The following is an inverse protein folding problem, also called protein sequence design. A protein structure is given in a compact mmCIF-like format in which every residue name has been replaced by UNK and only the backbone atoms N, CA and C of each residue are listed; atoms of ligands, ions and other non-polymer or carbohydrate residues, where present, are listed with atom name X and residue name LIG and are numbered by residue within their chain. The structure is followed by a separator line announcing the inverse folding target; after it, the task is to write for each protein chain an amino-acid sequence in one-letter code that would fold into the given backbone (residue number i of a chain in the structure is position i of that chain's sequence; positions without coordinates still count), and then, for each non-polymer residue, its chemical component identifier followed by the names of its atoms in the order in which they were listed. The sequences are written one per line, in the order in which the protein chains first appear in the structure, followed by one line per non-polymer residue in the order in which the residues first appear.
data_IF_639864955988
#
_entry.id   IF_639864955988
#
_cell.length_a   1.000
_cell.length_b   1.000
_cell.length_c   1.000
_cell.angle_alpha   90.00
_cell.angle_beta   90.00
_cell.angle_gamma   90.00
#
_symmetry.space_group_name_H-M   'P 1'
#
loop_
_entity.id
_entity.type
_entity.pdbx_description
1 polymer ?
#
# COMPACT_ATOMS: atom_id res chain seq x y z
N UNK A 1 -8.30 -14.38 -9.90
CA UNK A 1 -7.87 -13.66 -8.74
C UNK A 1 -8.56 -12.95 -8.42
N UNK A 2 -9.07 -12.66 -7.18
CA UNK A 2 -9.71 -11.68 -6.72
C UNK A 2 -8.84 -10.77 -5.57
N UNK A 3 -8.52 -9.68 -5.27
CA UNK A 3 -7.76 -8.94 -4.75
C UNK A 3 -8.92 -7.99 -3.98
N UNK A 4 -8.23 -7.69 -2.45
CA UNK A 4 -8.78 -6.76 -1.90
C UNK A 4 -10.69 -6.92 -1.43
N UNK A 5 -11.09 -8.27 -1.30
CA UNK A 5 -12.44 -8.53 -1.06
C UNK A 5 -13.54 -7.73 -0.52
N UNK A 6 -12.57 -7.31 1.03
CA UNK A 6 -13.17 -6.54 1.76
C UNK A 6 -13.18 -5.00 1.63
N UNK A 7 -12.45 -4.37 0.41
CA UNK A 7 -12.92 -3.12 -0.35
C UNK A 7 -14.25 -2.81 -1.01
N UNK A 8 -14.85 -4.31 -1.23
CA UNK A 8 -16.24 -4.35 -2.12
C UNK A 8 -17.29 -4.37 -1.09
N UNK A 9 -18.27 -3.28 -2.16
CA UNK A 9 -19.15 -2.51 -1.69
C UNK A 9 -20.14 -3.69 -0.98
N UNK A 10 -20.55 -3.61 0.38
CA UNK A 10 -21.72 -4.72 1.15
C UNK A 10 -22.54 -5.10 0.32
N UNK A 11 -23.12 -4.30 -0.46
CA UNK A 11 -24.36 -4.92 -1.19
C UNK A 11 -23.97 -6.10 -1.93
N UNK A 12 -22.84 -6.21 -2.93
CA UNK A 12 -22.07 -6.83 -3.72
C UNK A 12 -21.71 -8.28 -3.35
N UNK A 13 -20.74 -7.76 -1.71
CA UNK A 13 -20.18 -8.70 -0.86
C UNK A 13 -20.66 -10.14 -1.09
N UNK A 14 -22.06 -10.17 -1.00
CA UNK A 14 -22.55 -11.64 -0.41
C UNK A 14 -22.93 -12.17 -1.62
N UNK A 15 -22.92 -11.21 -3.05
CA UNK A 15 -23.00 -12.14 -4.68
C UNK A 15 -21.89 -12.60 -4.85
N UNK A 16 -20.82 -11.99 -4.37
CA UNK A 16 -19.23 -12.43 -4.84
C UNK A 16 -18.83 -14.14 -4.05
N UNK A 17 -19.44 -13.87 -2.65
CA UNK A 17 -19.22 -14.73 -1.40
C UNK A 17 -19.82 -16.12 -1.98
N UNK A 18 -21.18 -16.17 -2.44
CA UNK A 18 -22.12 -17.12 -2.88
C UNK A 18 -21.52 -17.10 -4.06
N UNK A 19 -21.10 -16.79 -4.86
CA UNK A 19 -20.24 -17.22 -6.21
C UNK A 19 -18.78 -17.82 -6.01
N UNK A 20 -18.15 -17.55 -5.12
CA UNK A 20 -16.86 -18.22 -4.99
C UNK A 20 -17.31 -19.73 -4.20
N UNK A 21 -18.35 -19.70 -3.43
CA UNK A 21 -18.63 -21.04 -2.75
C UNK A 21 -19.35 -22.00 -3.70
N UNK A 22 -20.33 -21.29 -4.33
CA UNK A 22 -20.84 -22.67 -5.51
C UNK A 22 -19.56 -22.99 -6.78
N UNK A 23 -19.21 -21.83 -6.86
CA UNK A 23 -17.52 -22.56 -8.18
C UNK A 23 -16.22 -23.51 -7.23
N UNK A 24 -16.18 -23.29 -5.99
CA UNK A 24 -15.79 -24.58 -5.43
C UNK A 24 -16.55 -25.54 -4.87
N UNK A 25 -17.68 -25.48 -4.40
CA UNK A 25 -18.38 -26.81 -4.25
C UNK A 25 -18.61 -27.76 -5.33
N UNK A 26 -18.80 -26.76 -6.60
CA UNK A 26 -19.14 -28.10 -7.89
C UNK A 26 -18.00 -28.40 -8.71
N UNK A 27 -16.48 -28.49 -7.35
CA UNK A 27 -15.68 -29.54 -7.76
C UNK A 27 -15.23 -28.69 -9.39
N UNK A 28 -15.19 -27.60 -9.82
CA UNK A 28 -14.78 -27.34 -11.37
C UNK A 28 -13.13 -27.51 -11.52
N UNK A 29 -13.05 -28.96 -12.14
CA UNK A 29 -11.27 -29.10 -12.03
C UNK A 29 -10.50 -28.68 -12.58
N UNK A 30 -10.99 -27.32 -13.24
CA UNK A 30 -9.80 -26.66 -13.79
C UNK A 30 -9.68 -24.80 -13.63
N UNK A 31 -10.46 -24.75 -12.36
CA UNK A 31 -10.84 -23.34 -11.25
C UNK A 31 -9.91 -23.17 -10.81
N UNK A 32 -9.01 -22.62 -10.59
CA UNK A 32 -8.18 -22.22 -8.92
C UNK A 32 -8.10 -20.45 -8.89
N UNK A 33 -9.09 -20.25 -7.71
CA UNK A 33 -9.30 -19.32 -7.20
C UNK A 33 -8.26 -18.82 -6.06
N UNK A 34 -7.24 -17.61 -6.18
CA UNK A 34 -6.64 -16.54 -4.96
C UNK A 34 -7.84 -15.87 -4.63
N UNK A 35 -7.79 -15.64 -3.39
CA UNK A 35 -8.85 -14.43 -2.65
C UNK A 35 -8.12 -13.89 -1.47
N UNK A 36 -7.54 -12.19 -1.77
CA UNK A 36 -7.01 -11.79 -0.55
C UNK A 36 -8.26 -10.59 0.19
N UNK A 37 -7.94 -10.53 1.32
CA UNK A 37 -8.70 -9.78 2.14
C UNK A 37 -8.08 -9.44 3.23
N UNK A 38 -8.58 -8.65 4.26
CA UNK A 38 -8.61 -8.20 5.19
C UNK A 38 -8.92 -9.31 6.14
N UNK A 39 -8.25 -9.40 7.44
CA UNK A 39 -8.93 -10.64 8.59
C UNK A 39 -10.39 -10.28 8.70
N UNK A 40 -11.17 -10.11 8.28
CA UNK A 40 -12.82 -9.81 8.72
C UNK A 40 -13.89 -10.35 8.92
N UNK A 41 -14.15 -10.27 10.18
CA UNK A 41 -15.31 -11.86 10.56
C UNK A 41 -16.22 -12.00 9.84
N UNK A 42 -16.98 -11.16 9.20
CA UNK A 42 -18.10 -11.32 7.89
C UNK A 42 -17.73 -12.48 7.03
N UNK A 43 -16.42 -12.28 6.14
CA UNK A 43 -15.55 -12.99 5.05
C UNK A 43 -15.07 -14.28 5.46
N UNK A 44 -14.54 -13.80 7.31
CA UNK A 44 -14.06 -15.58 7.80
C UNK A 44 -14.99 -16.39 8.10
N UNK A 45 -16.35 -15.60 8.43
CA UNK A 45 -17.82 -17.02 8.23
C UNK A 45 -18.08 -17.31 7.00
N UNK A 46 -18.27 -16.78 6.12
CA UNK A 46 -18.74 -16.60 4.69
C UNK A 46 -17.37 -17.99 4.01
N UNK A 47 -16.51 -17.67 4.02
CA UNK A 47 -15.34 -18.75 3.81
C UNK A 47 -15.64 -20.03 4.50
N UNK A 48 -15.56 -20.00 5.93
CA UNK A 48 -15.47 -20.93 6.57
C UNK A 48 -15.82 -22.15 6.04
N UNK A 49 -17.49 -22.30 5.00
CA UNK A 49 -18.20 -23.58 4.62
C UNK A 49 -17.55 -23.81 3.14
N UNK A 50 -16.59 -23.29 2.88
CA UNK A 50 -16.22 -23.41 1.20
C UNK A 50 -14.01 -24.17 1.21
N UNK A 51 -14.08 -25.12 0.78
CA UNK A 51 -12.66 -26.28 1.19
C UNK A 51 -12.07 -24.79 0.78
N UNK A 52 -10.78 -24.60 1.28
CA UNK A 52 -10.20 -23.54 0.65
C UNK A 52 -8.69 -23.41 1.92
N UNK A 53 -7.15 -23.18 1.10
CA UNK A 53 -6.40 -22.86 2.21
C UNK A 53 -6.28 -21.14 2.57
N UNK A 54 -5.81 -21.18 3.58
CA UNK A 54 -5.97 -20.23 4.23
C UNK A 54 -4.42 -20.15 4.38
N UNK A 55 -3.93 -18.64 3.97
CA UNK A 55 -2.53 -18.40 4.18
C UNK A 55 -2.40 -16.74 4.97
N UNK A 56 -1.93 -16.49 6.17
CA UNK A 56 -1.81 -15.65 6.77
C UNK A 56 -0.94 -14.77 6.94
N UNK A 57 -0.96 -13.89 6.56
CA UNK A 57 0.59 -12.63 6.54
C UNK A 57 0.04 -12.14 8.24
N UNK A 58 1.62 -13.21 8.71
CA UNK A 58 1.68 -12.67 10.37
C UNK A 58 1.82 -11.21 10.47
N UNK A 59 1.32 -10.22 11.74
CA UNK A 59 1.86 -8.77 11.87
C UNK A 59 3.55 -9.03 12.60
N UNK A 60 3.77 -9.88 13.05
CA UNK A 60 5.02 -9.91 13.73
C UNK A 60 6.15 -9.67 12.31
N UNK A 61 5.86 -10.79 11.37
CA UNK A 61 6.63 -10.98 9.96
C UNK A 61 6.45 -9.55 8.94
N UNK A 62 5.73 -8.83 9.07
CA UNK A 62 5.36 -7.63 8.53
C UNK A 62 6.28 -6.31 9.48
N UNK A 63 6.20 -6.66 10.42
CA UNK A 63 6.78 -5.25 11.25
C UNK A 63 8.38 -5.94 11.17
N UNK A 64 8.46 -7.22 11.65
CA UNK A 64 10.08 -7.84 10.69
C UNK A 64 11.14 -6.87 9.32
N UNK A 65 10.06 -7.08 8.57
CA UNK A 65 10.02 -7.18 7.02
C UNK A 65 10.46 -5.44 7.07
N UNK A 66 9.21 -4.94 7.41
CA UNK A 66 9.54 -3.16 8.10
C UNK A 66 10.88 -2.63 8.36
N UNK A 67 11.18 -3.29 9.58
CA UNK A 67 12.21 -2.94 10.30
C UNK A 67 13.66 -2.72 9.65
N UNK A 68 13.81 -4.38 8.85
CA UNK A 68 14.51 -4.48 8.18
C UNK A 68 14.86 -3.36 6.80
N UNK A 69 13.58 -2.82 6.18
CA UNK A 69 13.70 -2.41 5.17
C UNK A 69 13.65 -0.68 5.26
N UNK A 70 13.73 -0.17 6.63
CA UNK A 70 13.71 1.11 7.26
C UNK A 70 15.66 1.07 7.65
N UNK A 71 15.58 -0.30 8.22
CA UNK A 71 17.38 -0.24 8.66
C UNK A 71 18.10 -0.21 7.31
N UNK A 72 17.82 -0.50 6.27
CA UNK A 72 18.51 -1.00 4.83
C UNK A 72 18.38 0.37 4.45
N UNK A 73 17.70 0.94 4.30
CA UNK A 73 17.68 2.66 4.11
C UNK A 73 18.43 3.66 4.85
N UNK A 74 18.69 3.36 6.10
CA UNK A 74 19.28 4.31 6.76
C UNK A 74 21.12 3.83 6.90
N UNK A 75 21.63 2.47 6.33
CA UNK A 75 22.78 1.97 6.22
C UNK A 75 23.09 1.57 5.33
N UNK A 76 22.89 1.67 3.86
CA UNK A 76 23.50 0.90 2.76
C UNK A 76 23.65 2.51 2.69
N UNK A 77 25.13 2.57 2.05
CA UNK A 77 25.71 3.38 1.25
C UNK A 77 25.27 4.08 0.23
N UNK A 78 24.83 3.49 -0.76
CA UNK A 78 23.39 4.21 -2.06
C UNK A 78 22.61 4.88 -1.73
N UNK A 79 22.28 4.92 0.00
CA UNK A 79 21.00 5.57 0.19
C UNK A 79 21.42 7.16 0.71
N UNK A 80 20.30 8.14 0.53
CA UNK A 80 20.38 9.33 1.13
C UNK A 80 20.64 9.20 2.85
N UNK A 81 20.01 8.53 3.34
CA UNK A 81 19.70 8.39 4.91
C UNK A 81 21.22 8.01 5.02
N UNK A 82 22.19 7.62 4.96
CA UNK A 82 22.81 7.07 5.42
C UNK A 82 24.15 7.67 5.52
N UNK A 83 23.89 8.50 5.70
CA UNK A 83 25.13 10.43 5.70
C UNK A 83 24.75 10.13 7.21
N UNK A 84 23.68 10.43 7.66
CA UNK A 84 23.37 10.76 9.00
C UNK A 84 23.86 10.14 10.34
N UNK A 85 23.55 11.52 11.52
CA UNK A 85 24.52 10.82 12.62
C UNK A 85 23.51 9.56 13.08
N UNK A 86 24.12 8.60 13.67
CA UNK A 86 23.47 7.54 14.84
C UNK A 86 22.35 8.03 15.10
N UNK A 87 22.48 9.11 16.18
CA UNK A 87 21.96 9.36 17.13
C UNK A 87 20.00 9.60 16.17
N UNK A 88 20.20 10.42 15.02
CA UNK A 88 19.23 10.61 14.16
C UNK A 88 18.75 9.64 12.95
N UNK A 89 19.86 8.54 13.05
CA UNK A 89 18.84 7.36 12.44
C UNK A 89 18.16 6.47 13.45
N UNK A 90 18.87 6.89 14.94
CA UNK A 90 18.02 6.02 15.61
C UNK A 90 16.54 6.56 15.95
N UNK A 91 16.76 7.74 15.46
CA UNK A 91 15.39 8.51 15.87
C UNK A 91 14.24 8.02 14.83
N UNK A 92 14.27 8.21 13.66
CA UNK A 92 13.96 7.45 12.42
C UNK A 92 13.62 6.33 12.27
N UNK A 93 14.37 5.24 12.74
CA UNK A 93 14.00 3.77 13.28
C UNK A 93 12.72 3.61 14.45
N UNK A 94 13.03 4.27 15.53
CA UNK A 94 12.20 4.54 16.40
C UNK A 94 10.72 5.14 15.74
N UNK A 95 10.70 6.42 15.46
CA UNK A 95 9.25 6.96 14.99
C UNK A 95 8.56 6.47 13.79
N UNK A 96 9.39 5.95 13.08
CA UNK A 96 8.59 5.02 11.59
C UNK A 96 8.60 3.77 12.13
N UNK A 97 9.06 3.16 12.54
CA UNK A 97 8.91 1.38 12.76
C UNK A 97 7.78 1.51 13.65
N UNK A 98 7.76 2.52 15.13
CA UNK A 98 6.40 2.39 15.94
C UNK A 98 5.02 3.04 15.21
N UNK A 99 5.51 3.86 14.19
CA UNK A 99 4.77 4.89 13.66
C UNK A 99 3.58 3.77 12.50
N UNK A 100 3.72 2.82 12.36
CA UNK A 100 3.93 1.85 10.92
C UNK A 100 2.22 1.19 11.12
N UNK A 101 1.96 0.98 12.26
CA UNK A 101 0.50 0.04 12.88
C UNK A 101 0.75 -1.23 11.72
N UNK A 102 1.92 -2.06 11.70
CA UNK A 102 2.04 -3.07 10.39
C UNK A 102 1.73 -2.80 9.12
N UNK A 103 1.45 -1.11 8.56
CA UNK A 103 1.45 -0.84 7.11
C UNK A 103 2.61 -0.56 6.66
N UNK A 104 3.40 -1.43 5.85
CA UNK A 104 4.46 -1.25 5.44
C UNK A 104 4.68 0.04 4.41
N UNK A 105 3.68 0.17 3.63
CA UNK A 105 3.39 1.23 2.73
C UNK A 105 3.95 2.46 3.26
N UNK A 106 3.23 2.78 4.47
CA UNK A 106 3.35 3.87 5.05
C UNK A 106 4.46 3.85 5.68
N UNK A 107 5.41 3.36 6.12
CA UNK A 107 6.50 3.27 6.60
C UNK A 107 7.76 3.95 4.97
N UNK A 108 7.72 3.05 4.10
CA UNK A 108 7.89 3.35 2.42
C UNK A 108 8.07 5.21 2.30
N UNK A 109 6.26 5.45 2.22
CA UNK A 109 6.14 6.77 2.02
C UNK A 109 6.83 7.65 3.35
N UNK A 110 6.89 7.81 4.22
CA UNK A 110 7.72 8.07 5.69
C UNK A 110 9.37 8.25 5.80
N UNK A 111 10.02 6.98 4.93
CA UNK A 111 11.18 7.09 4.29
C UNK A 111 11.64 7.76 3.13
N UNK A 112 10.51 7.95 1.92
CA UNK A 112 10.51 8.61 1.06
C UNK A 112 10.02 10.30 1.25
N UNK A 113 9.68 10.70 1.94
CA UNK A 113 9.56 11.97 2.43
C UNK A 113 10.42 12.42 3.22
N UNK A 114 10.97 11.43 4.01
CA UNK A 114 12.50 11.78 4.83
C UNK A 114 13.66 12.03 4.37
N UNK A 115 13.71 11.38 3.13
CA UNK A 115 14.50 11.26 1.46
C UNK A 115 14.71 12.83 1.16
N UNK A 116 13.54 13.12 0.87
CA UNK A 116 14.14 14.61 0.17
C UNK A 116 13.91 15.77 1.17
N UNK A 117 14.52 15.98 2.40
CA UNK A 117 14.72 16.68 3.25
C UNK A 117 16.27 16.93 2.94
N UNK A 118 16.62 18.43 2.84
CA UNK A 118 17.63 18.78 2.83
C UNK A 118 18.74 18.90 3.99
N UNK A 119 18.54 19.00 5.27
CA UNK A 119 19.57 19.50 6.38
C UNK A 119 18.50 18.33 7.76
N UNK A 120 19.52 18.09 8.52
CA UNK A 120 19.49 17.36 9.91
C UNK A 120 17.99 17.81 10.41
N UNK A 121 17.45 19.27 10.51
CA UNK A 121 16.44 20.61 11.18
C UNK A 121 15.01 20.07 10.46
N UNK A 122 14.74 20.03 8.87
CA UNK A 122 14.22 19.66 8.61
C UNK A 122 13.51 17.98 8.37
N UNK A 123 14.67 17.15 8.74
CA UNK A 123 13.79 15.72 9.35
C UNK A 123 13.29 15.65 10.47
N UNK A 124 13.93 16.65 11.59
CA UNK A 124 13.05 16.56 12.79
C UNK A 124 11.89 17.23 13.14
N UNK A 125 11.62 17.82 12.10
CA UNK A 125 10.40 18.76 11.90
C UNK A 125 9.72 17.86 11.15
N UNK A 126 9.86 17.22 9.92
CA UNK A 126 9.33 16.23 9.20
C UNK A 126 8.73 14.67 10.51
N UNK A 127 9.89 13.77 11.41
CA UNK A 127 9.66 13.08 12.53
C UNK A 127 8.39 13.37 13.18
N UNK A 128 8.77 14.79 13.72
CA UNK A 128 7.19 15.23 14.73
C UNK A 128 6.27 15.87 14.29
N UNK A 129 5.90 15.60 12.67
CA UNK A 129 4.32 15.95 11.94
C UNK A 129 4.32 14.84 11.07
N UNK A 130 4.70 13.30 11.52
CA UNK A 130 4.16 12.25 10.70
C UNK A 130 3.02 12.35 10.41
N UNK A 131 2.19 11.54 9.52
CA UNK A 131 0.96 11.53 9.80
C UNK A 131 0.26 10.35 10.46
N UNK A 132 -0.59 9.94 11.08
CA UNK A 132 -1.16 8.87 11.71
C UNK A 132 -1.81 7.49 11.10
N UNK A 133 -2.18 7.90 9.95
CA UNK A 133 -2.75 6.61 8.89
C UNK A 133 -1.95 7.16 7.57
N UNK A 134 -2.31 6.17 6.75
CA UNK A 134 -1.95 6.17 5.49
C UNK A 134 -2.96 6.60 4.68
N UNK A 135 -4.25 7.00 5.03
CA UNK A 135 -4.77 8.19 4.62
C UNK A 135 -4.46 9.41 4.57
N UNK A 136 -4.02 9.86 5.91
CA UNK A 136 -3.42 11.53 6.27
C UNK A 136 -2.48 11.94 5.26
N UNK A 137 -1.73 10.34 5.40
CA UNK A 137 -0.46 10.60 4.12
C UNK A 137 -0.55 10.58 2.59
N UNK A 138 -1.51 10.20 2.60
CA UNK A 138 -2.20 9.99 0.98
C UNK A 138 -2.22 11.52 0.71
N UNK A 139 -3.26 12.27 1.79
CA UNK A 139 -3.84 13.32 1.93
C UNK A 139 -3.04 14.46 1.86
N UNK A 140 -1.66 14.20 1.90
CA UNK A 140 -0.48 15.40 2.03
C UNK A 140 0.09 14.89 0.77
N UNK A 141 0.54 13.98 0.40
CA UNK A 141 1.42 13.72 -0.87
C UNK A 141 0.46 14.53 -1.91
N UNK A 142 -1.22 13.99 -2.61
CA UNK A 142 -1.38 15.23 -3.11
C UNK A 142 -2.15 16.00 -2.99
N UNK A 143 -2.05 16.56 -1.71
CA UNK A 143 -2.45 18.00 -1.90
C UNK A 143 -0.86 18.75 -2.07
N UNK A 144 0.37 18.04 -2.24
CA UNK A 144 1.52 18.56 -2.66
C UNK A 144 1.52 18.61 -4.29
N UNK A 145 0.49 18.43 -5.52
CA UNK A 145 0.67 18.51 -6.32
C UNK A 145 0.15 19.61 -6.78
N UNK A 146 0.98 20.76 -8.06
CA UNK A 146 0.73 22.06 -8.24
C UNK A 146 -1.19 21.75 -8.83
N UNK A 147 -1.86 23.01 -9.09
CA UNK A 147 -3.47 22.81 -9.14
C UNK A 147 -3.27 22.54 -10.80
N UNK A 148 -1.99 23.61 -11.97
CA UNK A 148 -2.37 23.06 -13.29
C UNK A 148 -1.77 21.67 -13.30
N UNK A 149 -1.48 21.02 -12.31
CA UNK A 149 -1.14 19.64 -12.71
C UNK A 149 -2.00 18.52 -12.17
N UNK A 150 -3.16 19.07 -11.88
CA UNK A 150 -4.17 18.61 -11.34
C UNK A 150 -5.16 17.47 -12.19
N UNK A 151 -5.30 17.48 -13.31
CA UNK A 151 -6.05 17.07 -14.56
C UNK A 151 -5.45 16.37 -15.03
N UNK A 152 -4.29 16.47 -15.12
CA UNK A 152 -3.41 15.48 -15.63
C UNK A 152 -3.23 13.95 -14.83
N UNK A 153 -2.96 14.51 -13.28
CA UNK A 153 -2.71 13.26 -12.22
C UNK A 153 -3.82 12.59 -11.98
N UNK A 154 -5.30 13.24 -11.99
CA UNK A 154 -6.25 12.96 -11.68
C UNK A 154 -6.14 11.31 -13.10
N UNK A 155 -6.55 12.51 -14.25
CA UNK A 155 -6.06 11.20 -15.53
C UNK A 155 -5.23 10.22 -15.43
N UNK A 156 -4.43 10.16 -15.07
CA UNK A 156 -2.81 9.27 -15.11
C UNK A 156 -3.62 8.40 -13.49
N UNK A 157 -3.70 8.87 -12.70
CA UNK A 157 -4.71 8.17 -11.61
C UNK A 157 -5.78 6.94 -11.86
N UNK A 158 -6.63 7.52 -12.31
CA UNK A 158 -7.63 6.23 -13.17
C UNK A 158 -7.35 5.79 -14.16
N UNK A 159 -6.11 6.06 -14.93
CA UNK A 159 -5.37 5.16 -15.92
C UNK A 159 -4.61 3.65 -15.16
N UNK A 160 -4.01 4.19 -13.97
CA UNK A 160 -3.48 3.06 -13.20
C UNK A 160 -4.65 2.59 -12.43
N UNK A 161 -5.28 2.76 -11.74
CA UNK A 161 -6.52 2.33 -10.65
C UNK A 161 -7.57 1.19 -11.90
N UNK A 162 -7.67 1.57 -13.13
CA UNK A 162 -8.73 1.01 -13.80
C UNK A 162 -7.80 0.09 -15.06
N UNK A 163 -6.20 0.49 -15.36
CA UNK A 163 -6.08 -0.58 -16.07
C UNK A 163 -5.78 -2.15 -15.99
N UNK A 164 -5.92 -3.06 -17.06
CA UNK A 164 -6.12 -4.05 -16.95
C UNK A 164 -4.57 -5.07 -16.83
N UNK A 165 -3.48 -4.18 -17.09
CA UNK A 165 -2.37 -4.70 -17.38
C UNK A 165 -1.62 -3.20 -16.75
N UNK A 166 -0.48 -3.76 -16.30
CA UNK A 166 0.87 -2.61 -15.47
C UNK A 166 1.11 -1.81 -17.40
N UNK A 167 1.00 -0.39 -16.92
CA UNK A 167 0.99 0.44 -17.94
C UNK A 167 3.23 1.02 -17.78
N UNK A 168 3.06 0.62 -18.97
CA UNK A 168 4.93 1.54 -18.69
C UNK A 168 4.34 3.23 -18.59
N UNK A 169 5.93 4.20 -18.76
CA UNK A 169 5.83 5.07 -18.54
C UNK A 169 5.55 6.30 -19.63
N UNK A 170 5.91 5.49 -21.22
CA UNK A 170 5.31 5.66 -22.29
C UNK A 170 3.67 5.59 -22.48
N UNK A 171 3.18 4.85 -22.13
CA UNK A 171 1.62 4.45 -22.12
C UNK A 171 0.83 5.63 -20.97
N UNK A 172 1.58 5.76 -20.03
CA UNK A 172 1.01 6.50 -19.05
C UNK A 172 1.04 8.02 -19.20
N UNK A 173 1.99 7.98 -20.35
CA UNK A 173 2.80 9.55 -20.77
C UNK A 173 1.75 9.94 -22.31
N UNK A 174 0.93 8.88 -22.58
CA UNK A 174 0.08 9.24 -24.10
C UNK A 174 -1.08 8.92 -23.37
N UNK A 175 -1.61 8.59 -22.14
CA UNK A 175 -2.61 8.10 -21.75
C UNK A 175 -2.52 9.78 -20.71
N UNK A 176 -2.04 10.27 -20.20
CA UNK A 176 -2.11 11.52 -19.36
C UNK A 176 -2.86 12.75 -20.44
N UNK A 177 -2.12 12.65 -21.63
CA UNK A 177 -3.07 13.50 -22.69
C UNK A 177 -3.73 13.52 -23.29
N UNK A 178 -4.87 11.97 -23.01
CA UNK A 178 -5.83 11.08 -23.79
C UNK A 178 -7.06 11.27 -22.24
N UNK A 179 -8.11 12.31 -22.22
CA UNK A 179 -9.23 12.05 -21.38
C UNK A 179 -9.77 10.76 -20.93
N UNK A 180 -9.82 9.93 -20.02
CA UNK A 180 -10.51 8.98 -19.64
C UNK A 180 -12.21 9.31 -20.04
N UNK A 181 -12.98 8.10 -20.52
CA UNK A 181 -14.29 8.40 -21.30
C UNK A 181 -15.22 7.93 -19.87
#
# INVERSE_FOLDING_TARGET
MLDALDEVAETFKCEILKFIRNATSKGIKKLHLLVTSRDEANIRTAMSHTPHITIHIAEEDVDANIRTYVRSCLSEPTERLSGLSDVLKSEIDTKVVDGTRVMFRWAVCQIDILKQCRKARDIKDTLRQLPTTLHVTYVQILGQINERDYEDTFSILQWLAFSKCPLTLTEIAEAAVKRPN
#
